data_IF_652610325868
#
_entry.id   IF_652610325868
#
_cell.length_a   1.000
_cell.length_b   1.000
_cell.length_c   1.000
_cell.angle_alpha   90.00
_cell.angle_beta   90.00
_cell.angle_gamma   90.00
#
_symmetry.space_group_name_H-M   'P 1'
#
loop_
_entity.id
_entity.type
_entity.pdbx_description
1 polymer ?
#
# COMPACT_ATOMS: atom_id res chain seq x y z
N UNK A 1 5.36 32.33 38.79
CA UNK A 1 5.34 32.22 36.74
C UNK A 1 6.32 30.99 36.80
N UNK A 2 5.88 29.96 36.11
CA UNK A 2 6.30 28.68 35.32
C UNK A 2 5.85 29.18 34.03
N UNK A 3 7.01 29.13 33.28
CA UNK A 3 7.54 29.23 31.76
C UNK A 3 7.55 27.59 31.06
N UNK A 4 6.36 27.12 30.05
CA UNK A 4 5.92 25.84 29.82
C UNK A 4 7.15 25.68 28.42
N UNK A 5 8.52 25.68 27.99
CA UNK A 5 8.99 25.82 26.97
C UNK A 5 8.49 24.62 25.87
N UNK A 6 7.68 24.59 24.74
CA UNK A 6 7.25 23.45 23.90
C UNK A 6 8.27 23.77 22.92
N UNK A 7 9.07 22.28 22.79
CA UNK A 7 10.15 21.81 22.05
C UNK A 7 9.63 22.08 20.49
N UNK A 8 10.22 22.76 19.83
CA UNK A 8 10.01 23.12 18.54
C UNK A 8 10.85 21.80 18.08
N UNK A 9 10.53 20.81 17.15
CA UNK A 9 11.22 20.14 16.12
C UNK A 9 11.05 20.77 14.99
N UNK A 10 12.63 21.38 14.85
CA UNK A 10 12.65 22.03 13.82
C UNK A 10 13.58 20.98 13.09
N UNK A 11 13.12 20.17 12.29
CA UNK A 11 14.18 19.82 11.45
C UNK A 11 14.81 20.06 10.32
N UNK A 12 16.49 19.94 10.95
CA UNK A 12 17.82 20.52 10.42
C UNK A 12 17.88 20.67 8.59
N UNK A 13 17.24 19.48 7.97
CA UNK A 13 17.47 19.19 6.55
C UNK A 13 16.25 20.13 5.86
N UNK A 14 16.31 21.47 5.40
CA UNK A 14 14.79 21.42 4.35
C UNK A 14 15.25 20.94 3.06
N UNK A 15 14.13 19.94 3.10
CA UNK A 15 14.50 18.87 1.44
C UNK A 15 14.27 20.12 0.20
N UNK A 16 14.72 20.81 -0.60
CA UNK A 16 14.58 21.44 -1.25
C UNK A 16 12.83 21.40 -1.60
N UNK A 17 12.01 22.58 -2.19
CA UNK A 17 10.93 22.52 -2.35
C UNK A 17 10.90 21.78 -4.06
N UNK A 18 11.82 21.57 -5.11
CA UNK A 18 11.73 20.26 -5.77
C UNK A 18 11.64 19.21 -5.35
N UNK A 19 11.96 18.62 -4.31
CA UNK A 19 12.38 17.21 -3.73
C UNK A 19 10.98 17.11 -3.22
N UNK A 20 10.36 17.78 -2.13
CA UNK A 20 8.97 17.71 -1.58
C UNK A 20 7.98 17.80 -2.93
N UNK A 21 7.82 18.61 -4.41
CA UNK A 21 6.93 18.51 -5.10
C UNK A 21 7.29 17.66 -5.75
N UNK A 22 8.27 17.00 -6.56
CA UNK A 22 8.61 15.57 -6.74
C UNK A 22 8.22 14.18 -6.09
N UNK A 23 8.36 14.67 -4.71
CA UNK A 23 7.67 13.37 -4.08
C UNK A 23 5.81 13.33 -4.02
N UNK A 24 5.28 14.52 -3.81
CA UNK A 24 4.01 14.87 -3.87
C UNK A 24 3.29 14.37 -4.97
N UNK A 25 4.09 14.48 -6.58
CA UNK A 25 3.81 14.38 -7.45
C UNK A 25 3.57 12.36 -7.81
N UNK A 26 4.53 11.97 -7.18
CA UNK A 26 4.70 10.14 -6.91
C UNK A 26 3.97 9.65 -6.33
N UNK A 27 3.51 10.17 -5.17
CA UNK A 27 2.31 9.78 -4.43
C UNK A 27 0.66 10.21 -4.76
N UNK A 28 0.58 11.11 -5.56
CA UNK A 28 -0.60 11.48 -6.05
C UNK A 28 -0.63 10.05 -7.37
N UNK A 29 0.70 10.04 -7.68
CA UNK A 29 0.24 9.08 -9.05
C UNK A 29 0.28 7.38 -8.65
N UNK A 30 0.97 7.10 -7.45
CA UNK A 30 0.96 5.95 -7.01
C UNK A 30 -0.45 5.34 -5.72
N UNK A 31 -0.95 6.68 -5.45
CA UNK A 31 -2.30 6.31 -4.27
C UNK A 31 -3.12 5.71 -4.56
N UNK A 32 -3.40 6.10 -5.62
CA UNK A 32 -5.21 5.27 -6.41
C UNK A 32 -4.74 4.01 -6.75
N UNK A 33 -3.80 3.59 -6.79
CA UNK A 33 -3.33 2.22 -6.94
C UNK A 33 -2.98 1.23 -5.55
N UNK A 34 -2.93 1.95 -4.71
CA UNK A 34 -2.67 1.11 -3.87
C UNK A 34 -4.11 1.03 -2.88
N UNK A 35 -4.17 -0.30 -1.96
CA UNK A 35 -5.89 -0.62 -1.46
C UNK A 35 -5.26 -1.03 -0.38
N UNK A 36 -6.07 -1.37 0.62
CA UNK A 36 -6.04 -1.83 1.93
C UNK A 36 -6.84 -3.15 1.70
N UNK A 37 -5.98 -4.25 2.09
CA UNK A 37 -6.51 -5.44 2.24
C UNK A 37 -7.19 -5.84 3.40
N UNK A 38 -8.30 -6.31 3.41
CA UNK A 38 -9.47 -6.36 4.65
C UNK A 38 -9.60 -7.83 4.83
N UNK A 39 -9.35 -8.68 6.32
CA UNK A 39 -10.17 -9.62 6.89
C UNK A 39 -10.90 -9.42 7.79
N UNK A 40 -11.74 -9.65 8.22
CA UNK A 40 -13.05 -9.69 9.18
C UNK A 40 -12.60 -10.16 10.44
N UNK A 41 -11.77 -11.39 10.04
CA UNK A 41 -11.26 -12.04 10.86
C UNK A 41 -9.66 -11.97 12.12
N UNK A 42 -8.60 -11.23 11.04
CA UNK A 42 -7.42 -11.76 11.36
C UNK A 42 -6.34 -10.03 11.01
N UNK A 43 -7.07 -9.03 10.58
CA UNK A 43 -6.40 -7.88 10.43
C UNK A 43 -6.33 -7.32 8.81
N UNK A 44 -5.22 -6.51 8.60
CA UNK A 44 -5.22 -6.37 7.36
C UNK A 44 -3.68 -6.22 7.01
N UNK A 45 -3.69 -5.15 5.97
CA UNK A 45 -2.63 -4.97 5.41
C UNK A 45 -2.73 -4.32 3.81
N UNK A 46 -1.97 -3.77 2.99
CA UNK A 46 -1.65 -3.40 2.00
C UNK A 46 -1.44 -3.84 0.31
N UNK A 47 -2.25 -3.93 -0.75
CA UNK A 47 -2.00 -4.77 -1.61
C UNK A 47 -2.07 -3.30 -2.69
N UNK A 48 -1.69 -4.04 -3.76
CA UNK A 48 -1.06 -3.28 -5.00
C UNK A 48 -1.97 -3.71 -6.16
N UNK A 49 -2.48 -2.74 -7.04
CA UNK A 49 -3.67 -3.21 -7.95
C UNK A 49 -2.47 -3.39 -9.47
N UNK A 50 -2.26 -4.66 -9.72
CA UNK A 50 -1.29 -5.27 -10.33
C UNK A 50 -1.77 -5.06 -11.93
N UNK A 51 -2.96 -5.41 -12.39
CA UNK A 51 -4.03 -4.97 -13.60
C UNK A 51 -5.46 -4.30 -14.01
N UNK A 52 -5.58 -3.38 -14.34
CA UNK A 52 -6.68 -2.54 -14.75
C UNK A 52 -7.91 -3.61 -14.65
N UNK A 53 -7.70 -5.53 -14.94
CA UNK A 53 -8.90 -6.04 -14.85
C UNK A 53 -9.43 -6.52 -13.31
N UNK A 54 -8.89 -5.93 -12.12
CA UNK A 54 -9.05 -6.44 -10.70
C UNK A 54 -7.96 -6.91 -9.79
N UNK A 55 -7.13 -7.33 -10.59
CA UNK A 55 -5.74 -8.31 -10.15
C UNK A 55 -5.13 -7.52 -9.06
N UNK A 56 -4.65 -8.15 -7.83
CA UNK A 56 -4.23 -7.01 -7.15
C UNK A 56 -3.17 -8.07 -6.01
N UNK A 57 -2.10 -8.06 -6.12
CA UNK A 57 -0.91 -8.32 -5.36
C UNK A 57 -0.74 -7.87 -3.78
N UNK A 58 -0.22 -9.07 -2.72
CA UNK A 58 -0.56 -8.60 -1.40
C UNK A 58 0.85 -9.31 -0.77
N UNK A 59 1.14 -9.13 0.36
CA UNK A 59 2.13 -10.22 1.02
C UNK A 59 0.79 -11.61 1.41
N UNK A 60 1.32 -13.52 1.25
CA UNK A 60 0.45 -13.90 1.61
C UNK A 60 0.12 -14.09 2.85
N UNK A 61 0.91 -13.38 3.76
CA UNK A 61 0.55 -13.87 5.20
C UNK A 61 -0.57 -12.55 5.67
N UNK A 62 -1.02 -11.96 5.04
CA UNK A 62 -1.93 -10.71 4.64
C UNK A 62 -3.22 -11.54 4.45
N UNK A 63 -3.30 -12.15 3.95
CA UNK A 63 -4.33 -13.38 3.32
C UNK A 63 -4.73 -14.41 4.19
N UNK A 64 -6.26 -14.49 4.37
CA UNK A 64 -6.60 -15.75 5.80
C UNK A 64 -5.82 -17.00 5.28
N UNK A 65 -5.89 -18.07 5.81
CA UNK A 65 -5.72 -19.34 5.21
C UNK A 65 -6.97 -20.14 4.91
N UNK A 66 -8.00 -19.97 4.91
CA UNK A 66 -9.15 -20.32 4.32
C UNK A 66 -9.39 -19.57 3.06
N UNK A 67 -8.57 -18.12 3.01
CA UNK A 67 -8.82 -17.74 1.58
C UNK A 67 -10.55 -16.88 1.52
N UNK A 68 -11.38 -16.95 2.36
CA UNK A 68 -12.82 -16.20 2.65
C UNK A 68 -12.34 -14.86 3.23
N UNK A 69 -13.49 -14.32 3.16
CA UNK A 69 -14.12 -12.76 3.80
C UNK A 69 -12.62 -11.81 3.63
N UNK A 70 -12.25 -12.22 2.37
CA UNK A 70 -10.95 -11.21 1.80
C UNK A 70 -11.72 -9.74 1.44
N UNK A 71 -12.05 -8.81 1.89
CA UNK A 71 -12.09 -7.33 1.30
C UNK A 71 -11.53 -6.10 0.61
N UNK A 72 -11.22 -5.92 -0.38
CA UNK A 72 -10.47 -4.38 -1.17
C UNK A 72 -11.24 -3.33 -0.50
N UNK A 73 -10.38 -2.15 0.06
CA UNK A 73 -10.80 -0.76 0.13
C UNK A 73 -9.88 -0.35 -0.36
N UNK A 74 -11.01 0.90 -1.45
CA UNK A 74 -9.65 1.34 -2.34
C UNK A 74 -9.96 3.04 -1.92
N UNK A 75 -8.95 3.87 -2.29
CA UNK A 75 -8.98 5.03 -1.73
C UNK A 75 -10.13 6.04 -2.26
N UNK A 76 -10.59 5.82 -3.25
CA UNK A 76 -12.32 6.32 -3.33
C UNK A 76 -12.99 5.98 -2.66
N UNK A 77 -12.96 5.27 -1.63
CA UNK A 77 -14.13 5.10 -0.52
C UNK A 77 -14.77 3.38 -1.18
N UNK A 78 -14.89 2.97 -2.22
CA UNK A 78 -15.37 1.92 -2.55
C UNK A 78 -14.65 0.79 -2.05
N UNK A 79 -15.42 -0.57 -1.53
CA UNK A 79 -14.87 -1.75 -0.88
C UNK A 79 -15.61 -2.95 -1.93
N UNK A 80 -14.93 -3.78 -2.68
CA UNK A 80 -15.02 -4.90 -3.09
C UNK A 80 -14.54 -6.25 -2.36
N UNK A 81 -15.79 -7.33 -2.51
CA UNK A 81 -14.97 -8.53 -2.05
C UNK A 81 -14.05 -9.29 -2.83
N UNK A 82 -13.22 -9.54 -2.55
CA UNK A 82 -11.96 -10.31 -3.40
C UNK A 82 -11.58 -11.93 -3.18
N UNK A 83 -11.50 -12.44 -4.17
CA UNK A 83 -11.03 -14.08 -4.11
C UNK A 83 -9.34 -14.06 -4.65
N UNK A 84 -8.89 -15.58 -3.62
CA UNK A 84 -7.38 -15.61 -4.01
C UNK A 84 -7.58 -16.52 -5.55
N UNK A 85 -6.62 -16.05 -6.67
CA UNK A 85 -6.17 -16.55 -7.30
C UNK A 85 -5.02 -17.58 -7.39
N UNK A 86 -3.96 -17.05 -6.52
CA UNK A 86 -3.11 -17.84 -6.59
C UNK A 86 -2.20 -17.10 -5.07
N UNK A 87 -1.76 -18.21 -4.45
CA UNK A 87 -0.55 -17.94 -2.91
C UNK A 87 0.77 -18.94 -3.70
N UNK A 88 1.54 -17.76 -3.48
CA UNK A 88 3.02 -18.18 -3.38
C UNK A 88 4.11 -18.31 -2.13
N UNK A 89 3.82 -19.27 -1.38
CA UNK A 89 4.74 -19.14 0.21
C UNK A 89 5.54 -18.48 0.17
N UNK A 90 6.35 -19.63 -0.86
CA UNK A 90 8.04 -19.08 -0.49
C UNK A 90 8.60 -18.13 -0.65
N UNK A 91 7.91 -16.90 -1.45
CA UNK A 91 8.07 -15.44 -1.45
C UNK A 91 7.55 -14.39 -0.60
N UNK A 92 6.38 -15.40 -0.14
CA UNK A 92 5.31 -14.80 0.46
C UNK A 92 4.41 -13.96 -0.33
N UNK A 93 3.95 -14.10 -1.07
CA UNK A 93 2.55 -13.45 -2.34
C UNK A 93 1.71 -14.18 -2.26
N UNK A 94 0.52 -13.21 -2.60
CA UNK A 94 -0.51 -13.39 -3.00
C UNK A 94 -1.47 -12.62 -3.81
N UNK A 95 -1.70 -13.38 -5.35
CA UNK A 95 -2.44 -12.66 -6.29
C UNK A 95 -4.12 -12.74 -5.56
N UNK A 96 -4.99 -11.55 -5.47
CA UNK A 96 -6.05 -11.57 -5.31
C UNK A 96 -6.58 -11.38 -6.56
N UNK A 97 -8.40 -11.30 -6.64
CA UNK A 97 -9.40 -11.14 -7.98
C UNK A 97 -10.30 -9.77 -7.69
N UNK A 98 -10.82 -8.62 -7.93
CA UNK A 98 -11.36 -8.14 -7.77
C UNK A 98 -12.64 -8.08 -9.00
N UNK A 99 -14.23 -7.90 -8.69
CA UNK A 99 -15.22 -8.13 -10.07
C UNK A 99 -14.94 -6.31 -10.08
N UNK A 100 -14.25 -5.92 -10.91
CA UNK A 100 -13.84 -4.04 -11.10
C UNK A 100 -13.05 -4.15 -12.35
N UNK A 101 -13.31 -3.38 -13.15
CA UNK A 101 -12.42 -3.22 -14.87
C UNK A 101 -12.29 -1.93 -14.53
N UNK A 102 -10.71 -1.32 -15.40
CA UNK A 102 -10.51 0.15 -15.79
C UNK A 102 -9.86 0.65 -14.34
N UNK A 103 -9.21 0.00 -13.50
CA UNK A 103 -8.77 0.27 -12.34
C UNK A 103 -7.30 1.27 -11.98
N UNK A 104 -7.03 1.81 -11.85
CA UNK A 104 -5.60 2.72 -11.56
C UNK A 104 -4.65 1.43 -11.36
N UNK A 105 -3.42 1.05 -11.83
CA UNK A 105 -2.63 0.39 -11.78
C UNK A 105 -1.26 -0.07 -11.67
N UNK A 106 -0.53 -0.33 -10.95
CA UNK A 106 1.27 0.06 -11.30
C UNK A 106 1.66 -0.95 -11.98
N UNK A 107 2.34 -0.62 -13.14
CA UNK A 107 3.26 -1.83 -14.25
C UNK A 107 4.24 -2.46 -12.74
N UNK A 108 5.25 -3.51 -13.49
CA UNK A 108 6.29 -3.68 -12.75
C UNK A 108 7.73 -3.25 -13.21
N UNK A 109 8.08 -2.89 -12.20
CA UNK A 109 9.44 -2.68 -12.67
C UNK A 109 10.79 -3.74 -12.58
N UNK A 110 11.41 -3.08 -13.71
CA UNK A 110 12.65 -4.20 -12.95
C UNK A 110 13.39 -3.96 -12.53
N UNK A 111 13.69 -4.54 -10.95
CA UNK A 111 14.56 -4.67 -10.18
C UNK A 111 15.92 -5.26 -10.36
N UNK A 112 16.83 -6.13 -11.62
CA UNK A 112 17.51 -6.15 -11.85
C UNK A 112 18.45 -5.35 -12.31
N UNK A 113 17.84 -3.93 -12.74
CA UNK A 113 18.71 -2.40 -13.25
C UNK A 113 18.58 -1.73 -11.95
N UNK A 114 18.49 -1.99 -10.56
CA UNK A 114 18.35 -1.19 -9.84
C UNK A 114 20.24 -1.25 -9.49
N UNK A 115 20.97 -0.21 -9.06
CA UNK A 115 21.59 0.04 -8.05
C UNK A 115 21.81 0.69 -7.72
N UNK A 116 22.90 0.05 -6.00
CA UNK A 116 23.59 0.55 -5.21
C UNK A 116 23.42 1.60 -5.02
N UNK A 117 22.47 2.47 -3.69
CA UNK A 117 22.54 4.07 -3.67
C UNK A 117 21.24 4.57 -4.01
N UNK A 118 20.36 4.09 -5.14
CA UNK A 118 19.34 3.98 -5.60
C UNK A 118 18.00 4.68 -4.54
N UNK A 119 17.46 5.55 -4.61
CA UNK A 119 16.14 5.78 -3.59
C UNK A 119 15.09 5.09 -4.01
N UNK A 120 14.55 4.40 -3.06
CA UNK A 120 12.96 3.92 -3.16
C UNK A 120 12.24 3.97 -2.01
N UNK A 121 10.81 4.07 -2.32
CA UNK A 121 10.39 4.43 -1.54
C UNK A 121 9.19 3.83 -1.03
N UNK A 122 8.92 2.79 0.09
CA UNK A 122 7.98 2.06 0.63
C UNK A 122 6.61 3.03 1.21
N UNK A 123 5.69 2.46 -0.14
CA UNK A 123 3.92 3.55 -0.37
C UNK A 123 3.50 2.00 0.18
N UNK A 124 2.51 1.97 1.74
CA UNK A 124 1.72 1.54 2.41
C UNK A 124 0.31 1.82 2.56
N UNK A 125 -0.94 1.28 2.60
CA UNK A 125 -2.08 1.95 3.37
C UNK A 125 -1.77 1.25 5.14
N UNK A 126 -1.53 2.09 6.15
CA UNK A 126 -0.71 1.77 6.79
C UNK A 126 -2.21 1.15 7.78
N UNK A 127 -2.56 -0.15 8.21
CA UNK A 127 -3.25 -0.76 8.77
C UNK A 127 -3.28 -0.41 10.32
N UNK A 128 -4.26 0.50 10.56
CA UNK A 128 -4.87 1.14 11.99
C UNK A 128 -5.15 -0.61 13.09
N UNK A 129 -4.31 0.03 13.91
CA UNK A 129 -4.71 -0.57 15.28
C UNK A 129 -5.33 -0.15 15.89
N UNK A 130 -6.10 0.82 16.22
CA UNK A 130 -6.85 1.87 17.05
C UNK A 130 -7.73 1.30 17.49
N UNK A 131 -7.98 0.62 18.38
CA UNK A 131 -9.02 0.20 19.11
C UNK A 131 -8.94 -0.83 19.58
N UNK A 132 -8.31 -1.56 19.96
CA UNK A 132 -8.08 -2.77 21.12
C UNK A 132 -7.48 -2.50 22.21
#
# INVERSE_FOLDING_TARGET
MTQSTTPSTQSSYPLPDAFSSTLTGLFNHVRPAIVQVRNERHGGGTGIVWRADGQIITNNHVVPKDGEGIQIHFTDGRTLPARVLHRQPQFDLALLKVEADQLPFLPAGDSASLRVGEWVFAIGHPWDNAGR
#
